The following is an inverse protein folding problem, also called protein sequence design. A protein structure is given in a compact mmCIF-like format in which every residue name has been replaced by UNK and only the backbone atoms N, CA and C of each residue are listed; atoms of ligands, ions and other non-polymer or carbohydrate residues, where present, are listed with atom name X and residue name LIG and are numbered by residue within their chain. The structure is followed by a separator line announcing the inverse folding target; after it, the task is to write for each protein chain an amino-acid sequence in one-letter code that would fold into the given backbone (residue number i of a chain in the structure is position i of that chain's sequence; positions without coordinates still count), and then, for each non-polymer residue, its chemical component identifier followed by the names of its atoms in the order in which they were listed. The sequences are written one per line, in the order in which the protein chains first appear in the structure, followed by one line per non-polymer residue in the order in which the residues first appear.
data_IF_851355880644
#
_entry.id   IF_851355880644
#
_cell.length_a   1.000
_cell.length_b   1.000
_cell.length_c   1.000
_cell.angle_alpha   90.00
_cell.angle_beta   90.00
_cell.angle_gamma   90.00
#
_symmetry.space_group_name_H-M   'P 1'
#
loop_
_entity.id
_entity.type
_entity.pdbx_description
1 polymer ?
#
# COMPACT_ATOMS: atom_id res chain seq x y z
N UNK A 1 8.81 2.94 -11.26
CA UNK A 1 7.99 2.77 -9.78
C UNK A 1 9.27 2.27 -9.06
N UNK A 2 10.23 3.53 -8.36
CA UNK A 2 11.39 3.19 -7.51
C UNK A 2 10.54 2.33 -6.40
N UNK A 3 11.15 1.40 -5.17
CA UNK A 3 10.24 0.69 -4.20
C UNK A 3 10.40 1.30 -2.61
N UNK A 4 10.86 2.25 -2.82
CA UNK A 4 10.77 3.21 -2.00
C UNK A 4 9.83 4.82 -1.90
N UNK A 5 9.06 4.49 -2.97
CA UNK A 5 8.40 5.41 -3.60
C UNK A 5 6.88 5.84 -2.48
N UNK A 6 6.47 4.80 -1.75
CA UNK A 6 5.51 4.55 -0.73
C UNK A 6 6.33 4.64 0.79
N UNK A 7 5.69 5.68 1.48
CA UNK A 7 6.00 5.92 3.19
C UNK A 7 5.66 4.64 3.51
N UNK A 8 6.29 4.01 4.46
CA UNK A 8 6.30 3.11 5.19
C UNK A 8 5.25 3.47 6.40
N UNK A 9 4.68 2.43 6.19
CA UNK A 9 2.97 2.20 7.97
C UNK A 9 3.93 1.89 9.19
N UNK A 10 4.14 2.33 9.92
CA UNK A 10 4.43 2.09 11.43
C UNK A 10 3.68 0.86 11.72
N UNK A 11 4.41 -0.37 12.45
CA UNK A 11 3.17 -0.74 13.28
C UNK A 11 2.40 -2.43 11.81
N UNK A 12 2.95 -2.03 10.70
CA UNK A 12 2.53 -3.18 9.97
C UNK A 12 3.48 -3.97 8.94
N UNK A 13 4.68 -4.22 9.88
CA UNK A 13 5.73 -5.08 9.30
C UNK A 13 6.13 -4.94 8.10
N UNK A 14 6.40 -3.61 7.53
CA UNK A 14 6.92 -3.39 6.28
C UNK A 14 6.48 -2.61 5.46
N UNK A 15 4.65 -2.56 5.62
CA UNK A 15 4.15 -2.34 4.15
C UNK A 15 4.00 -0.94 4.17
N UNK A 16 4.09 -0.15 2.66
CA UNK A 16 4.30 1.06 2.41
C UNK A 16 2.73 1.50 1.91
N UNK A 17 2.72 2.76 1.72
CA UNK A 17 1.68 3.79 1.37
C UNK A 17 2.11 4.97 0.22
N UNK A 18 1.49 4.40 -0.93
CA UNK A 18 1.71 5.51 -1.94
C UNK A 18 0.33 6.32 -2.40
N UNK A 19 0.84 7.76 -2.35
CA UNK A 19 -0.34 8.36 -2.73
C UNK A 19 -0.50 8.17 -4.35
N UNK A 20 -1.48 7.63 -5.23
CA UNK A 20 -1.33 7.83 -6.76
C UNK A 20 -2.62 8.45 -7.12
N UNK A 21 -1.83 9.70 -8.08
CA UNK A 21 -3.31 10.88 -8.68
C UNK A 21 -3.60 10.17 -9.82
N UNK A 22 -4.59 9.45 -9.74
CA UNK A 22 -5.44 9.47 -11.27
C UNK A 22 -5.66 10.22 -12.43
N UNK A 23 -5.02 9.75 -13.53
CA UNK A 23 -5.00 11.26 -14.90
C UNK A 23 -6.31 11.45 -15.11
N UNK A 24 -7.01 12.66 -15.37
CA UNK A 24 -8.01 13.03 -15.93
C UNK A 24 -9.26 13.08 -14.55
N UNK A 25 -9.07 12.68 -13.65
CA UNK A 25 -9.99 12.63 -12.12
C UNK A 25 -9.70 13.60 -11.17
N UNK A 26 -11.12 14.56 -11.51
CA UNK A 26 -10.93 16.26 -10.21
C UNK A 26 -10.49 15.50 -9.16
N UNK A 27 -10.67 16.65 -8.09
CA UNK A 27 -10.59 16.41 -6.50
C UNK A 27 -10.47 15.06 -5.88
N UNK A 28 -11.30 13.78 -6.65
CA UNK A 28 -11.53 12.83 -6.31
C UNK A 28 -10.26 11.76 -6.88
N UNK A 29 -10.22 11.89 -7.49
CA UNK A 29 -9.41 11.14 -8.78
C UNK A 29 -7.71 10.10 -8.05
N UNK A 30 -7.71 10.74 -6.74
CA UNK A 30 -6.46 9.80 -6.11
C UNK A 30 -6.72 8.45 -5.36
N UNK A 31 -5.80 7.62 -5.53
CA UNK A 31 -6.03 6.22 -5.10
C UNK A 31 -4.61 6.15 -4.10
N UNK A 32 -5.04 5.58 -3.06
CA UNK A 32 -3.69 4.61 -2.20
C UNK A 32 -3.62 3.32 -2.54
N UNK A 33 -2.35 3.13 -2.69
CA UNK A 33 -1.91 1.73 -2.86
C UNK A 33 -1.25 0.94 -1.62
N UNK A 34 -1.63 0.02 -1.56
CA UNK A 34 -0.65 -0.39 -0.20
C UNK A 34 0.02 -1.85 -0.82
N UNK A 35 0.94 -1.98 -0.43
CA UNK A 35 2.55 -2.89 -1.14
C UNK A 35 3.45 -3.20 0.12
N UNK A 36 3.65 -4.00 -0.06
CA UNK A 36 5.06 -4.59 0.47
C UNK A 36 6.63 -4.88 -0.32
N UNK A 37 7.93 -5.41 0.27
CA UNK A 37 8.73 -5.61 -0.55
C UNK A 37 9.17 -7.44 0.25
N UNK A 38 9.31 -8.07 -0.37
CA UNK A 38 9.66 -9.55 0.10
C UNK A 38 11.32 -9.25 -0.64
N UNK A 39 12.42 -9.81 -0.02
CA UNK A 39 13.55 -9.48 -0.12
C UNK A 39 13.65 -11.44 -0.72
N UNK A 40 14.96 -11.44 -1.49
CA UNK A 40 15.37 -12.71 -2.21
C UNK A 40 13.82 -13.82 -2.15
N UNK A 41 13.23 -14.13 -3.71
CA UNK A 41 13.87 -13.36 -5.19
C UNK A 41 12.92 -11.61 -4.49
N UNK A 42 13.72 -10.53 -4.81
CA UNK A 42 13.37 -9.01 -4.70
C UNK A 42 11.24 -8.90 -5.37
N UNK A 43 10.73 -9.14 -4.46
CA UNK A 43 9.47 -9.03 -5.24
C UNK A 43 8.49 -8.15 -4.51
N UNK A 44 7.81 -7.21 -5.90
CA UNK A 44 6.89 -5.85 -5.01
C UNK A 44 5.75 -6.84 -4.75
N UNK A 45 5.09 -6.93 -3.67
CA UNK A 45 3.29 -7.33 -3.33
C UNK A 45 2.24 -6.77 -3.26
N UNK A 46 1.58 -6.29 -3.98
CA UNK A 46 0.05 -5.23 -4.03
C UNK A 46 -0.93 -5.75 -2.61
N UNK A 47 -1.13 -5.13 -2.38
CA UNK A 47 -1.99 -5.86 -1.15
C UNK A 47 -3.25 -5.45 -1.19
N UNK A 48 -3.27 -4.18 -2.18
CA UNK A 48 -5.22 -3.51 -2.15
C UNK A 48 -4.35 -1.98 -2.60
N UNK A 49 -5.70 -1.77 -3.28
CA UNK A 49 -5.67 -0.17 -4.10
C UNK A 49 -6.83 0.29 -3.68
N UNK A 50 -7.32 1.50 -3.32
CA UNK A 50 -8.83 2.11 -3.06
C UNK A 50 -8.77 3.61 -3.21
N UNK A 51 -9.95 4.05 -3.53
CA UNK A 51 -10.08 5.66 -3.94
C UNK A 51 -10.02 6.34 -2.83
N UNK A 52 -9.74 7.17 -2.67
CA UNK A 52 -9.18 8.40 -1.78
C UNK A 52 -10.79 8.91 -1.04
N UNK A 53 -11.75 8.13 -1.71
CA UNK A 53 -13.42 9.00 -1.04
C UNK A 53 -13.61 7.69 -0.51
N UNK A 54 -13.29 6.54 -0.71
CA UNK A 54 -13.83 5.21 -0.02
C UNK A 54 -13.84 4.99 1.37
N UNK A 55 -12.00 5.15 1.61
CA UNK A 55 -11.66 4.64 2.97
C UNK A 55 -10.40 5.98 3.39
N UNK A 56 -10.36 6.08 4.16
CA UNK A 56 -9.31 7.09 4.92
C UNK A 56 -7.90 6.62 4.89
N UNK A 57 -7.68 5.21 5.83
CA UNK A 57 -6.88 4.70 6.21
C UNK A 57 -7.35 2.97 6.68
N UNK A 58 -6.35 2.06 6.03
CA UNK A 58 -5.89 0.78 7.25
C UNK A 58 -5.52 0.63 8.19
N UNK A 59 -5.65 0.15 9.21
CA UNK A 59 -5.19 0.04 10.21
C UNK A 59 -3.85 -1.04 9.66
N UNK A 60 -2.65 -0.29 10.74
CA UNK A 60 -1.55 -0.91 10.57
C UNK A 60 -1.40 -2.70 11.20
N UNK A 61 -2.45 -2.45 12.40
CA UNK A 61 -2.39 -4.40 12.86
C UNK A 61 -3.00 -5.03 11.56
N UNK A 62 -3.98 -4.40 11.16
CA UNK A 62 -4.49 -5.13 10.02
C UNK A 62 -4.01 -5.61 8.92
N UNK A 63 -3.37 -4.68 8.23
CA UNK A 63 -1.60 -4.85 7.28
C UNK A 63 -0.70 -5.55 8.18
N UNK A 64 -0.28 -5.66 8.80
CA UNK A 64 0.31 -6.91 9.49
C UNK A 64 -0.14 -8.25 9.53
N UNK A 65 -1.79 -8.60 9.60
CA UNK A 65 -1.93 -9.94 9.21
C UNK A 65 -2.62 -9.86 7.54
N UNK A 66 -2.52 -9.27 7.17
CA UNK A 66 -2.56 -9.82 5.46
C UNK A 66 -1.38 -9.91 5.07
N UNK A 67 -0.14 -8.95 5.22
CA UNK A 67 0.70 -9.46 5.01
C UNK A 67 1.50 -10.63 5.14
N UNK A 68 1.45 -11.10 6.71
CA UNK A 68 1.67 -12.58 7.10
C UNK A 68 1.09 -13.41 6.58
N UNK A 69 -0.45 -13.64 6.18
CA UNK A 69 -1.21 -14.82 5.40
C UNK A 69 -0.64 -14.20 3.63
N UNK A 70 0.09 -13.67 3.18
CA UNK A 70 0.26 -13.68 2.02
C UNK A 70 2.12 -14.35 2.14
N UNK A 71 2.49 -14.23 3.33
CA UNK A 71 4.16 -14.24 3.20
C UNK A 71 4.27 -15.24 3.83
N UNK A 72 3.26 -16.16 4.53
CA UNK A 72 3.18 -17.10 4.95
C UNK A 72 3.21 -18.16 3.63
#
# INVERSE_FOLDING_TARGET
MSPDAGAVIPGSGGCRKLRWKGRGRGKRGGYRVIYFYRGEPEQLWLLTIYAKSEMENISASMLKKWKQEIDS
#
